data_IF_071590900924
#
_entry.id   IF_071590900924
#
_cell.length_a   1.000
_cell.length_b   1.000
_cell.length_c   1.000
_cell.angle_alpha   90.00
_cell.angle_beta   90.00
_cell.angle_gamma   90.00
#
_symmetry.space_group_name_H-M   'P 1'
#
loop_
_entity.id
_entity.type
_entity.pdbx_description
1 polymer ?
#
# COMPACT_ATOMS: atom_id res chain seq x y z
N UNK A 1 -47.69 -48.36 -14.22
CA UNK A 1 -48.00 -48.21 -15.42
C UNK A 1 -47.08 -47.28 -16.29
N UNK A 2 -46.46 -48.22 -16.98
CA UNK A 2 -46.01 -47.94 -18.58
C UNK A 2 -45.72 -46.51 -18.75
N UNK A 3 -44.34 -46.04 -19.09
CA UNK A 3 -43.60 -46.59 -20.92
C UNK A 3 -44.08 -45.38 -21.25
N UNK A 4 -42.72 -44.46 -21.71
CA UNK A 4 -42.20 -44.95 -22.87
C UNK A 4 -40.81 -44.00 -23.16
N UNK A 5 -39.90 -43.92 -23.33
CA UNK A 5 -38.84 -43.58 -24.14
C UNK A 5 -38.67 -43.33 -25.01
N UNK A 6 -38.49 -42.47 -25.65
CA UNK A 6 -37.69 -42.23 -26.74
C UNK A 6 -36.51 -41.37 -27.23
N UNK A 7 -35.43 -41.90 -26.95
CA UNK A 7 -33.86 -42.09 -28.09
C UNK A 7 -33.66 -41.11 -29.54
N UNK A 8 -33.05 -39.89 -29.52
CA UNK A 8 -33.24 -39.59 -30.54
C UNK A 8 -31.54 -39.28 -30.79
N UNK A 9 -30.78 -39.86 -30.87
CA UNK A 9 -28.66 -40.36 -31.70
C UNK A 9 -28.61 -39.10 -33.04
N UNK A 10 -27.75 -38.83 -32.66
CA UNK A 10 -26.92 -38.59 -34.04
C UNK A 10 -27.05 -37.38 -34.98
N UNK A 11 -26.04 -36.51 -35.41
CA UNK A 11 -25.65 -36.19 -36.33
C UNK A 11 -24.15 -35.21 -36.06
N UNK A 12 -23.01 -35.53 -36.29
CA UNK A 12 -22.06 -35.12 -37.08
C UNK A 12 -22.26 -34.57 -38.04
N UNK A 13 -21.25 -33.34 -37.89
CA UNK A 13 -20.12 -33.20 -38.83
C UNK A 13 -19.24 -31.99 -38.28
N UNK A 14 -17.89 -32.99 -38.77
CA UNK A 14 -16.40 -32.28 -38.83
C UNK A 14 -16.65 -30.86 -39.38
N UNK A 15 -16.22 -29.93 -39.13
CA UNK A 15 -15.51 -29.10 -40.07
C UNK A 15 -14.38 -28.35 -39.65
N UNK A 16 -12.99 -28.80 -40.08
CA UNK A 16 -11.39 -29.00 -40.02
C UNK A 16 -11.97 -27.29 -41.28
N UNK A 17 -11.42 -26.32 -40.84
CA UNK A 17 -10.59 -25.59 -41.86
C UNK A 17 -9.27 -24.77 -41.26
N UNK A 18 -8.20 -25.54 -41.65
CA UNK A 18 -7.11 -24.97 -41.68
C UNK A 18 -7.07 -23.90 -42.62
N UNK A 19 -6.86 -22.42 -41.93
CA UNK A 19 -6.53 -21.36 -42.79
C UNK A 19 -5.07 -20.81 -42.22
N UNK A 20 -4.09 -21.38 -42.89
CA UNK A 20 -2.97 -21.17 -43.13
C UNK A 20 -2.50 -20.16 -44.24
N UNK A 21 -2.66 -18.78 -43.80
CA UNK A 21 -2.42 -17.92 -44.40
C UNK A 21 -0.26 -17.84 -44.55
N UNK A 22 0.10 -18.09 -45.64
CA UNK A 22 1.74 -18.31 -45.73
C UNK A 22 1.52 -16.57 -46.12
N UNK A 23 2.39 -15.92 -45.78
CA UNK A 23 3.15 -14.79 -46.65
C UNK A 23 4.16 -15.16 -46.83
N UNK A 24 4.78 -15.13 -48.19
CA UNK A 24 5.90 -15.19 -48.86
C UNK A 24 6.45 -13.76 -48.78
N UNK A 25 7.87 -13.65 -48.20
CA UNK A 25 8.12 -12.30 -48.65
C UNK A 25 9.72 -12.99 -49.50
N UNK A 26 9.86 -11.83 -50.81
CA UNK A 26 10.41 -12.70 -52.50
C UNK A 26 12.06 -12.44 -51.80
N UNK A 27 12.59 -13.62 -52.24
CA UNK A 27 14.28 -13.63 -51.60
C UNK A 27 15.28 -12.66 -52.48
N UNK A 28 16.25 -12.31 -51.73
CA UNK A 28 17.48 -11.27 -52.46
C UNK A 28 18.43 -11.97 -51.28
N UNK A 29 19.35 -12.68 -52.12
CA UNK A 29 20.54 -13.39 -51.38
C UNK A 29 21.82 -12.23 -51.56
N UNK A 30 22.21 -12.12 -50.48
CA UNK A 30 23.47 -12.08 -50.36
C UNK A 30 24.18 -12.31 -49.11
N UNK A 31 25.20 -12.74 -49.09
CA UNK A 31 25.88 -13.16 -47.75
C UNK A 31 27.22 -12.49 -47.01
N UNK A 32 26.39 -12.24 -45.90
CA UNK A 32 27.30 -11.04 -44.97
C UNK A 32 28.02 -12.01 -43.64
N UNK A 33 29.10 -12.17 -43.39
CA UNK A 33 29.82 -12.55 -42.22
C UNK A 33 28.89 -12.59 -40.53
N UNK A 34 29.20 -13.69 -39.96
CA UNK A 34 29.08 -13.79 -38.79
C UNK A 34 29.53 -12.83 -38.10
N UNK A 35 29.14 -11.55 -37.88
CA UNK A 35 29.47 -11.02 -36.38
C UNK A 35 29.05 -11.00 -35.09
N UNK A 36 29.81 -12.01 -34.26
CA UNK A 36 29.48 -12.21 -32.96
C UNK A 36 29.18 -10.99 -32.29
N UNK A 37 28.14 -10.34 -32.25
CA UNK A 37 27.78 -9.44 -31.00
C UNK A 37 27.27 -9.80 -29.92
N UNK A 38 28.72 -9.95 -28.46
CA UNK A 38 28.49 -10.09 -27.42
C UNK A 38 27.30 -8.71 -27.24
N UNK A 39 25.96 -9.15 -26.64
CA UNK A 39 25.34 -8.26 -26.13
C UNK A 39 26.14 -7.63 -24.66
N UNK A 40 26.81 -7.04 -24.25
CA UNK A 40 26.83 -6.58 -23.26
C UNK A 40 25.81 -5.32 -22.52
N UNK A 41 24.95 -6.35 -21.46
CA UNK A 41 23.91 -5.77 -21.16
C UNK A 41 24.19 -4.51 -20.07
N UNK A 42 24.30 -3.85 -20.78
CA UNK A 42 24.61 -2.18 -19.73
C UNK A 42 23.60 -1.98 -19.24
N UNK A 43 23.11 -2.70 -18.06
CA UNK A 43 22.29 -2.65 -16.94
C UNK A 43 22.21 -1.39 -16.44
N UNK A 44 21.66 0.20 -17.12
CA UNK A 44 20.93 1.47 -16.77
C UNK A 44 20.18 1.01 -15.92
N UNK A 45 20.62 1.30 -14.71
CA UNK A 45 20.31 1.04 -13.31
C UNK A 45 19.72 2.56 -12.99
N UNK A 46 18.72 3.06 -13.98
CA UNK A 46 17.99 4.61 -13.63
C UNK A 46 16.83 4.38 -12.33
N UNK A 47 16.99 4.47 -11.39
CA UNK A 47 15.96 4.56 -10.60
C UNK A 47 14.74 5.64 -11.35
N UNK A 48 13.86 4.83 -11.54
CA UNK A 48 12.38 5.75 -12.22
C UNK A 48 11.98 6.81 -10.70
N UNK A 49 12.38 8.35 -11.45
CA UNK A 49 12.18 9.59 -11.14
C UNK A 49 11.02 9.22 -9.80
N UNK A 50 9.78 8.61 -10.18
CA UNK A 50 8.85 8.05 -9.24
C UNK A 50 8.78 7.26 -7.97
N UNK A 51 9.78 6.93 -7.98
CA UNK A 51 10.00 5.22 -6.80
C UNK A 51 10.99 5.84 -5.78
N UNK A 52 11.66 7.28 -5.76
CA UNK A 52 12.75 7.93 -4.85
C UNK A 52 12.26 8.02 -3.73
N UNK A 53 11.00 8.35 -3.62
CA UNK A 53 10.30 8.93 -2.21
C UNK A 53 9.89 7.99 -1.30
N UNK A 54 10.27 6.08 -1.84
CA UNK A 54 9.55 5.20 -1.30
C UNK A 54 10.56 4.15 -1.37
N UNK A 55 12.17 4.65 -1.66
CA UNK A 55 12.97 3.45 -1.92
C UNK A 55 13.22 3.35 0.03
N UNK A 56 14.88 2.74 -0.01
CA UNK A 56 15.52 2.41 0.88
C UNK A 56 15.10 3.49 2.17
N UNK A 57 14.88 3.66 3.17
CA UNK A 57 14.66 3.96 4.46
C UNK A 57 13.68 4.96 4.73
N UNK A 58 12.09 4.55 3.25
CA UNK A 58 10.99 5.35 3.47
C UNK A 58 10.28 4.66 4.18
N UNK A 59 10.17 3.59 4.90
CA UNK A 59 9.50 2.55 5.67
C UNK A 59 10.42 2.21 6.81
N UNK A 60 10.59 2.71 8.52
CA UNK A 60 11.02 2.91 9.11
C UNK A 60 11.24 1.65 9.78
N UNK A 61 12.28 0.59 10.55
CA UNK A 61 11.95 -0.52 10.70
C UNK A 61 12.72 -0.50 12.05
N UNK A 62 12.52 -0.58 13.00
CA UNK A 62 12.66 -0.28 14.91
C UNK A 62 12.66 -1.85 15.04
N UNK A 63 13.52 -2.60 15.50
CA UNK A 63 13.54 -4.03 16.39
C UNK A 63 12.60 -4.44 15.57
N UNK A 64 12.86 -4.88 14.11
CA UNK A 64 11.48 -5.53 13.53
C UNK A 64 10.48 -5.01 12.97
N UNK A 65 10.04 -3.65 13.98
CA UNK A 65 8.68 -3.69 13.77
C UNK A 65 8.43 -1.99 12.58
N UNK A 66 7.50 -2.19 12.21
CA UNK A 66 7.55 -0.71 11.13
C UNK A 66 7.21 0.17 12.26
N UNK A 67 8.00 1.54 12.21
CA UNK A 67 7.06 2.76 12.97
C UNK A 67 7.46 3.91 12.74
N UNK A 68 6.40 4.77 12.13
CA UNK A 68 6.62 6.20 11.38
C UNK A 68 6.89 6.98 12.80
N UNK A 69 7.39 8.04 12.81
CA UNK A 69 7.95 8.47 14.05
C UNK A 69 7.87 10.02 13.35
N UNK A 70 7.98 11.22 13.89
CA UNK A 70 7.56 12.81 13.67
C UNK A 70 7.99 13.37 14.66
N UNK A 71 8.49 13.85 15.31
CA UNK A 71 8.39 14.66 16.52
C UNK A 71 8.04 16.03 15.54
N UNK A 72 7.12 17.13 16.12
CA UNK A 72 6.35 18.60 15.84
C UNK A 72 7.05 19.76 16.95
N UNK A 73 8.13 20.66 16.72
CA UNK A 73 8.17 21.62 17.33
C UNK A 73 7.27 22.57 17.50
N UNK A 74 6.68 22.71 19.15
CA UNK A 74 5.20 23.84 19.21
C UNK A 74 5.23 24.37 20.19
N UNK A 75 6.30 25.65 20.06
CA UNK A 75 7.13 26.52 20.75
C UNK A 75 6.05 27.24 21.69
N UNK A 76 6.52 27.51 23.27
CA UNK A 76 5.45 28.39 23.99
C UNK A 76 4.29 27.70 24.81
N UNK A 77 3.88 26.23 24.40
CA UNK A 77 3.30 25.40 24.91
C UNK A 77 3.44 24.20 26.08
N UNK A 78 3.39 24.31 26.91
CA UNK A 78 3.51 23.07 28.04
C UNK A 78 3.03 21.90 27.78
N UNK A 79 3.45 20.51 28.05
CA UNK A 79 2.58 19.32 27.52
C UNK A 79 1.09 19.16 28.03
N UNK A 80 0.60 19.73 28.84
CA UNK A 80 -1.01 19.90 29.12
C UNK A 80 -1.39 20.88 27.87
N UNK A 81 -1.23 21.53 27.42
CA UNK A 81 -1.86 21.98 26.50
C UNK A 81 -1.45 21.42 25.09
N UNK A 82 -0.45 21.06 24.82
CA UNK A 82 -0.19 20.13 23.70
C UNK A 82 -1.51 18.77 23.63
N UNK A 83 -1.40 18.04 24.82
CA UNK A 83 -1.73 17.08 25.30
C UNK A 83 -3.89 17.55 24.99
N UNK A 84 -3.99 18.16 25.39
CA UNK A 84 -5.45 18.70 25.20
C UNK A 84 -6.41 18.71 24.05
N UNK A 85 -5.11 19.89 22.96
CA UNK A 85 -5.50 19.86 21.97
C UNK A 85 -5.29 18.64 20.77
N UNK A 86 -4.26 18.23 21.32
CA UNK A 86 -4.31 16.50 20.59
C UNK A 86 -5.12 15.65 20.94
N UNK A 87 -5.82 15.65 22.33
CA UNK A 87 -6.71 14.76 22.16
C UNK A 87 -8.13 15.26 21.77
N UNK A 88 -8.21 16.47 21.12
CA UNK A 88 -9.32 16.95 20.67
C UNK A 88 -9.76 16.52 19.54
N UNK A 89 -8.42 16.87 18.55
CA UNK A 89 -8.12 16.74 16.94
C UNK A 89 -8.27 14.78 17.23
N UNK A 90 -7.46 14.05 18.13
CA UNK A 90 -7.87 12.82 17.77
C UNK A 90 -8.92 11.84 18.30
N UNK A 91 -10.25 12.76 18.88
CA UNK A 91 -11.20 12.16 19.15
C UNK A 91 -12.14 12.75 17.79
N UNK A 92 -11.81 13.98 17.12
CA UNK A 92 -12.34 14.32 15.99
C UNK A 92 -12.55 13.01 14.76
N UNK A 93 -10.95 12.95 14.72
CA UNK A 93 -10.22 11.80 13.67
C UNK A 93 -10.95 10.48 13.97
N UNK A 94 -11.26 10.21 15.14
CA UNK A 94 -11.47 8.74 15.29
C UNK A 94 -13.06 8.61 15.09
N UNK A 95 -13.79 10.12 15.09
CA UNK A 95 -15.30 10.20 14.40
C UNK A 95 -15.89 10.75 13.05
N UNK A 96 -14.50 10.94 12.71
CA UNK A 96 -14.70 11.05 11.53
C UNK A 96 -15.20 10.43 10.47
N UNK A 97 -15.62 10.97 9.53
CA UNK A 97 -16.56 10.27 8.04
C UNK A 97 -15.74 9.24 7.47
N UNK A 98 -14.31 9.28 7.62
CA UNK A 98 -13.08 8.24 6.93
C UNK A 98 -13.35 7.51 7.66
N UNK A 99 -13.74 7.46 9.13
CA UNK A 99 -13.24 5.83 10.07
C UNK A 99 -14.00 5.27 9.68
N UNK A 100 -13.88 3.69 9.79
CA UNK A 100 -14.54 2.67 10.20
C UNK A 100 -14.50 2.42 11.42
N UNK A 101 -15.47 1.24 11.23
CA UNK A 101 -15.79 0.77 13.07
C UNK A 101 -14.74 0.26 13.32
N UNK A 102 -14.34 0.93 14.76
CA UNK A 102 -13.01 -0.04 15.77
C UNK A 102 -12.74 1.14 15.64
N UNK A 103 -12.25 2.23 15.13
CA UNK A 103 -11.47 3.52 15.29
C UNK A 103 -12.30 4.29 16.83
N UNK A 104 -11.04 4.11 17.47
CA UNK A 104 -11.41 4.60 19.08
C UNK A 104 -9.84 4.82 19.72
N UNK A 105 -9.99 6.43 20.67
CA UNK A 105 -9.03 6.58 21.58
C UNK A 105 -9.06 5.61 22.46
N UNK A 106 -7.84 4.40 22.85
CA UNK A 106 -8.16 3.72 23.85
C UNK A 106 -6.69 3.26 24.67
N UNK A 107 -5.97 4.73 24.90
CA UNK A 107 -5.23 5.12 25.93
C UNK A 107 -5.36 6.29 26.38
N UNK A 108 -5.76 7.00 27.46
CA UNK A 108 -5.71 8.40 27.97
C UNK A 108 -4.56 8.19 29.21
N UNK A 109 -3.63 8.81 29.07
CA UNK A 109 -2.85 8.98 30.40
C UNK A 109 -2.34 10.34 30.46
N UNK A 110 -3.37 11.38 31.31
CA UNK A 110 -2.96 12.53 31.95
C UNK A 110 -1.67 13.08 32.51
N UNK A 111 -1.29 11.67 33.28
CA UNK A 111 -0.30 12.15 33.57
C UNK A 111 1.27 12.45 33.49
N UNK A 112 1.04 11.60 31.93
CA UNK A 112 2.62 11.09 31.03
C UNK A 112 2.07 12.12 30.08
N UNK A 113 0.96 12.87 29.90
CA UNK A 113 0.79 13.20 28.27
C UNK A 113 0.71 12.56 27.13
N UNK A 114 0.40 11.21 27.62
CA UNK A 114 -0.22 10.26 26.27
C UNK A 114 -0.99 9.61 25.85
N UNK A 115 -1.38 9.64 24.55
CA UNK A 115 -2.80 9.09 23.88
C UNK A 115 -2.46 7.81 23.01
N UNK A 116 -3.01 6.87 23.13
CA UNK A 116 -2.91 6.14 21.80
C UNK A 116 -4.59 5.77 21.57
N UNK A 117 -4.32 5.64 19.97
CA UNK A 117 -5.87 5.55 19.52
C UNK A 117 -5.15 4.58 18.47
N UNK A 118 -6.59 3.42 17.83
CA UNK A 118 -6.71 2.91 17.02
C UNK A 118 -7.80 3.27 16.22
N UNK A 119 -6.93 3.06 14.42
CA UNK A 119 -7.26 3.66 13.73
C UNK A 119 -7.87 2.56 12.64
N UNK A 120 -9.17 2.60 11.89
CA UNK A 120 -9.49 1.69 10.97
C UNK A 120 -10.03 2.44 10.15
N UNK A 121 -9.66 2.93 8.48
CA UNK A 121 -9.92 3.53 7.27
C UNK A 121 -9.72 2.79 6.01
N UNK A 122 -9.92 3.62 5.05
CA UNK A 122 -9.62 2.67 3.97
C UNK A 122 -8.55 3.07 2.96
N UNK A 123 -7.62 2.44 2.89
CA UNK A 123 -6.54 2.87 1.95
C UNK A 123 -7.05 2.59 0.40
N UNK A 124 -7.29 3.31 -0.41
CA UNK A 124 -7.61 3.53 -1.32
C UNK A 124 -6.47 3.36 -2.59
N UNK A 125 -6.30 3.08 -3.31
CA UNK A 125 -5.28 2.63 -4.23
C UNK A 125 -5.63 3.37 -5.54
N UNK A 126 -6.81 2.89 -6.07
CA UNK A 126 -7.69 3.83 -7.21
C UNK A 126 -8.82 3.79 -6.70
N UNK A 127 -9.44 5.06 -7.55
CA UNK A 127 -11.44 5.26 -7.71
C UNK A 127 -11.44 5.53 -8.89
N UNK A 128 -11.99 4.65 -9.79
CA UNK A 128 -12.56 4.70 -11.32
C UNK A 128 -13.84 4.56 -11.54
N UNK A 129 -14.71 5.15 -12.32
CA UNK A 129 -16.13 5.07 -12.44
C UNK A 129 -16.99 3.70 -12.31
N UNK A 130 -15.91 2.82 -12.65
CA UNK A 130 -16.28 1.08 -12.85
C UNK A 130 -15.75 0.47 -11.60
N UNK A 131 -14.50 0.99 -10.75
CA UNK A 131 -14.36 0.31 -9.47
C UNK A 131 -13.24 1.22 -8.54
N UNK A 132 -13.61 0.73 -7.50
CA UNK A 132 -13.00 1.16 -6.17
C UNK A 132 -11.90 -0.03 -5.74
N UNK A 133 -10.26 0.47 -5.53
CA UNK A 133 -9.08 -0.77 -5.42
C UNK A 133 -9.09 -0.18 -4.47
N UNK A 134 -9.23 -0.88 -3.03
CA UNK A 134 -8.97 -0.24 -1.81
C UNK A 134 -8.45 -1.33 -0.62
N UNK A 135 -7.68 -1.13 0.44
CA UNK A 135 -7.63 -2.26 1.70
C UNK A 135 -8.24 -1.44 2.83
N UNK A 136 -8.80 -2.60 3.56
CA UNK A 136 -9.03 -1.71 5.20
C UNK A 136 -7.69 -1.78 5.75
N UNK A 137 -7.06 -0.39 6.43
CA UNK A 137 -6.00 0.09 6.60
C UNK A 137 -6.06 -0.03 8.24
N UNK A 138 -5.61 -0.34 8.83
CA UNK A 138 -5.37 -0.50 10.66
C UNK A 138 -4.53 -0.25 10.98
N UNK A 139 -4.13 0.90 11.90
CA UNK A 139 -3.16 0.93 13.05
C UNK A 139 -3.05 1.73 14.20
N UNK A 140 -1.76 1.64 14.71
CA UNK A 140 -2.38 2.13 16.05
C UNK A 140 -0.66 3.66 16.03
N UNK A 141 -2.03 4.87 16.54
CA UNK A 141 -1.15 6.38 16.87
C UNK A 141 -1.50 6.52 18.01
N UNK A 142 0.04 6.70 18.36
CA UNK A 142 0.40 6.62 19.61
C UNK A 142 1.31 8.54 19.74
N UNK A 143 0.64 9.59 20.73
CA UNK A 143 0.92 10.74 20.96
C UNK A 143 1.68 11.04 22.27
N UNK A 144 2.76 11.28 22.26
CA UNK A 144 3.42 11.83 23.71
C UNK A 144 3.94 13.35 23.62
N UNK A 145 3.19 13.88 24.51
CA UNK A 145 3.36 15.61 24.44
C UNK A 145 4.09 16.20 25.64
N UNK A 146 4.69 16.67 25.62
CA UNK A 146 6.11 17.14 26.13
C UNK A 146 6.46 18.89 25.75
N UNK A 147 6.86 19.30 26.99
CA UNK A 147 7.00 20.78 26.68
C UNK A 147 7.63 21.26 25.18
N UNK A 148 6.85 22.20 24.61
CA UNK A 148 7.30 22.25 23.36
C UNK A 148 7.48 21.70 22.30
N UNK A 149 7.10 20.30 22.54
CA UNK A 149 7.16 18.91 21.64
C UNK A 149 5.94 18.38 21.70
N UNK A 150 5.78 17.23 20.24
CA UNK A 150 4.35 16.44 20.24
C UNK A 150 5.12 15.27 19.45
N UNK A 151 5.80 14.35 19.80
CA UNK A 151 6.14 13.07 19.20
C UNK A 151 4.93 12.19 18.99
N UNK A 152 4.67 12.12 17.78
CA UNK A 152 3.64 10.84 17.24
C UNK A 152 4.43 9.87 16.24
N UNK A 153 3.84 8.41 17.17
CA UNK A 153 4.25 7.41 16.47
C UNK A 153 2.95 6.90 15.58
N UNK A 154 3.55 6.28 14.15
CA UNK A 154 2.05 5.11 13.88
C UNK A 154 2.83 4.33 13.86
N UNK A 155 2.14 3.02 14.33
CA UNK A 155 2.88 1.69 14.31
C UNK A 155 1.46 0.53 14.25
N UNK A 156 1.99 -0.98 14.33
CA UNK A 156 0.91 -1.91 14.39
C UNK A 156 0.60 -1.86 13.26
N UNK A 157 1.05 -1.51 11.95
CA UNK A 157 -0.20 -1.33 10.75
C UNK A 157 -0.53 -3.03 9.94
N UNK A 158 -1.18 -3.06 10.05
CA UNK A 158 -2.37 -4.26 8.94
C UNK A 158 -3.08 -3.97 7.86
N UNK A 159 -3.30 -4.73 7.37
CA UNK A 159 -4.31 -4.66 6.06
C UNK A 159 -5.08 -6.08 5.76
N UNK A 160 -6.52 -5.72 5.11
CA UNK A 160 -7.29 -6.56 5.03
C UNK A 160 -7.90 -6.02 3.35
N UNK A 161 -7.62 -6.89 2.52
CA UNK A 161 -7.88 -6.55 1.09
C UNK A 161 -8.52 -7.51 0.41
N UNK A 162 -8.95 -7.29 -0.49
CA UNK A 162 -9.75 -8.08 -1.50
C UNK A 162 -11.26 -8.99 -0.40
N UNK A 163 -11.48 -8.35 0.85
CA UNK A 163 -12.78 -8.67 1.49
C UNK A 163 -13.80 -9.74 1.22
N UNK A 164 -13.97 -11.45 1.33
CA UNK A 164 -14.99 -11.46 1.42
C UNK A 164 -14.67 -12.66 -0.18
N UNK A 165 -13.64 -12.25 -0.68
CA UNK A 165 -13.17 -12.96 -1.79
C UNK A 165 -12.14 -14.15 -1.52
N UNK A 166 -11.89 -15.16 -2.29
CA UNK A 166 -10.79 -16.51 -2.15
C UNK A 166 -9.81 -15.88 -2.10
N UNK A 167 -9.18 -14.59 -2.56
CA UNK A 167 -8.16 -14.04 -2.94
C UNK A 167 -7.96 -13.01 -1.52
N UNK A 168 -8.54 -13.13 -0.30
CA UNK A 168 -9.01 -12.33 0.38
C UNK A 168 -7.29 -12.09 1.28
N UNK A 169 -6.87 -10.93 1.28
CA UNK A 169 -5.17 -11.03 1.74
C UNK A 169 -5.64 -10.46 3.29
N UNK A 170 -4.87 -11.05 4.26
CA UNK A 170 -4.60 -10.19 5.94
C UNK A 170 -3.15 -10.37 5.99
N UNK A 171 -2.53 -9.21 6.22
CA UNK A 171 -1.46 -9.49 6.74
C UNK A 171 -0.78 -8.07 7.19
N UNK A 172 0.37 -8.06 7.95
CA UNK A 172 1.02 -6.88 8.48
C UNK A 172 2.34 -5.81 7.44
N UNK A 173 2.53 -4.50 7.73
CA UNK A 173 3.49 -3.99 7.04
C UNK A 173 4.79 -4.49 7.07
N UNK A 174 5.24 -5.13 7.72
CA UNK A 174 6.33 -5.88 7.94
C UNK A 174 6.27 -7.06 7.17
N UNK A 175 5.52 -7.52 6.45
CA UNK A 175 5.29 -8.60 5.89
C UNK A 175 5.02 -7.79 4.38
N UNK A 176 4.50 -6.95 4.10
CA UNK A 176 4.48 -6.19 2.77
C UNK A 176 4.90 -5.39 2.19
N UNK A 177 5.18 -4.29 3.17
CA UNK A 177 6.12 -2.79 2.66
C UNK A 177 7.39 -2.65 3.18
N UNK A 178 7.69 -3.39 3.86
CA UNK A 178 9.26 -3.49 4.89
C UNK A 178 10.14 -3.67 3.34
N UNK A 179 11.31 -2.65 3.50
CA UNK A 179 12.20 -2.37 2.73
C UNK A 179 13.01 -3.88 2.25
N UNK A 180 13.20 -4.53 3.21
CA UNK A 180 13.48 -5.90 2.86
C UNK A 180 12.35 -7.08 2.24
N UNK A 181 11.37 -6.73 2.10
CA UNK A 181 9.68 -7.02 1.51
C UNK A 181 9.79 -6.89 -0.01
N UNK A 182 9.36 -5.19 0.54
CA UNK A 182 9.12 -4.72 -0.94
C UNK A 182 9.98 -4.01 -2.17
N UNK A 183 11.26 -4.00 -2.03
CA UNK A 183 11.98 -3.63 -2.56
C UNK A 183 12.88 -4.91 -3.36
N UNK A 184 13.98 -4.33 -4.42
CA UNK A 184 14.24 -4.93 -5.42
C UNK A 184 15.91 -5.60 -4.98
N UNK A 185 16.53 -6.81 -4.78
CA UNK A 185 18.18 -6.94 -4.46
C UNK A 185 18.68 -5.62 -4.26
N UNK A 186 18.70 -4.77 -5.67
CA UNK A 186 19.52 -3.77 -5.96
C UNK A 186 18.97 -2.29 -4.70
N UNK A 187 17.61 -2.20 -4.35
CA UNK A 187 17.08 -1.68 -3.53
C UNK A 187 17.00 -0.50 -4.70
N UNK A 188 16.54 -0.43 -5.60
CA UNK A 188 16.76 0.74 -6.90
C UNK A 188 15.30 1.03 -7.51
N UNK A 189 14.22 -0.09 -6.86
CA UNK A 189 12.97 -0.43 -7.40
C UNK A 189 12.16 -0.57 -6.59
N UNK A 190 10.69 -0.13 -6.35
CA UNK A 190 9.84 -1.34 -5.72
C UNK A 190 8.84 -2.22 -6.40
N UNK A 191 8.76 -3.50 -5.89
CA UNK A 191 8.43 -4.99 -6.21
C UNK A 191 7.07 -4.07 -7.31
N UNK A 192 6.16 -4.11 -8.17
CA UNK A 192 4.94 -4.64 -8.42
C UNK A 192 3.86 -4.79 -7.69
N UNK A 193 4.16 -5.95 -7.02
CA UNK A 193 2.86 -6.71 -6.26
C UNK A 193 3.06 -5.62 -4.78
N UNK A 194 3.92 -4.92 -4.18
CA UNK A 194 4.24 -4.07 -3.10
C UNK A 194 3.45 -2.63 -3.48
N UNK A 195 4.06 -2.55 -4.18
CA UNK A 195 4.43 -0.98 -4.49
C UNK A 195 2.72 0.02 -4.60
N UNK A 196 1.96 -0.43 -4.83
CA UNK A 196 0.36 0.14 -4.44
C UNK A 196 0.41 0.08 -2.99
N UNK A 197 0.56 -0.79 -1.85
CA UNK A 197 0.39 -0.79 -0.50
C UNK A 197 1.78 -0.03 0.17
N UNK A 198 2.77 0.35 -0.61
CA UNK A 198 3.97 0.50 0.43
C UNK A 198 4.02 2.34 -0.20
N UNK A 199 3.35 2.84 -1.42
CA UNK A 199 2.72 4.12 -1.40
C UNK A 199 2.14 4.97 -1.10
N UNK A 200 1.08 4.32 -0.90
CA UNK A 200 -0.35 4.80 -0.48
C UNK A 200 0.16 4.73 1.28
N UNK A 201 0.42 3.69 1.80
CA UNK A 201 1.20 3.77 3.38
C UNK A 201 1.77 5.05 3.45
N UNK A 202 2.61 5.18 2.66
CA UNK A 202 3.71 6.15 3.19
C UNK A 202 3.06 7.74 2.79
N UNK A 203 2.36 7.69 1.47
CA UNK A 203 1.16 8.98 1.83
C UNK A 203 0.55 9.48 2.48
N UNK A 204 -0.45 8.23 2.92
CA UNK A 204 -1.49 8.50 3.77
C UNK A 204 -0.77 9.01 5.32
N UNK A 205 0.40 8.28 5.52
CA UNK A 205 1.18 8.26 6.98
C UNK A 205 1.75 9.72 7.08
N UNK A 206 2.32 10.03 5.65
CA UNK A 206 2.80 11.73 5.92
C UNK A 206 1.31 12.60 6.29
N UNK A 207 0.50 11.96 5.24
CA UNK A 207 -0.70 13.03 5.53
C UNK A 207 -1.59 12.94 6.63
N UNK A 208 -1.22 12.27 7.31
CA UNK A 208 -1.85 11.77 9.06
C UNK A 208 -0.94 12.98 9.87
N UNK A 209 0.52 12.64 9.59
CA UNK A 209 1.37 13.54 10.38
C UNK A 209 1.92 15.22 10.19
N UNK A 210 1.04 15.35 8.75
CA UNK A 210 0.71 16.95 8.55
C UNK A 210 -0.68 17.25 8.70
N UNK A 211 -1.41 16.53 8.91
CA UNK A 211 -2.69 17.00 9.23
C UNK A 211 -2.80 17.34 10.98
N UNK A 212 -2.07 16.16 11.99
CA UNK A 212 -1.80 16.60 13.42
C UNK A 212 -1.21 17.48 13.52
N UNK A 213 0.11 17.70 12.83
CA UNK A 213 0.88 19.23 12.88
C UNK A 213 0.06 20.66 12.69
N UNK A 214 -0.64 20.49 11.49
CA UNK A 214 -1.63 21.58 10.87
C UNK A 214 -2.69 22.16 12.30
N UNK A 215 -3.06 21.09 13.14
CA UNK A 215 -4.42 20.88 13.80
C UNK A 215 -3.60 21.61 15.05
N UNK A 216 -2.68 21.14 15.32
CA UNK A 216 -2.21 21.20 17.08
C UNK A 216 -1.12 22.01 16.80
N UNK A 217 -0.59 22.71 16.66
CA UNK A 217 0.49 24.28 16.10
C UNK A 217 -0.58 25.26 15.80
N UNK A 218 -1.74 25.20 15.37
CA UNK A 218 -3.03 26.37 15.67
C UNK A 218 -3.58 26.67 17.01
#
# INVERSE_FOLDING_TARGET
MKKIFTLILAFFSLCNLMAQSEWELPNSSVPTEKTTKTKTKKENTSIAKEDKPYLEGAVPEVEGKIIFSRTINIPNKNASEIYDKTYQYLEQFTKSNTSLPGSRIVIVNKKQHIIAATINEWLVFSNNFFSIDRAQFFYTLIATCKDNELLINVERIKYKYEIGRPSELKTTAEELISDKVALSKDKTKVKKAEKKFRYKTIDRVKEIMDNIQSNVTL
#
